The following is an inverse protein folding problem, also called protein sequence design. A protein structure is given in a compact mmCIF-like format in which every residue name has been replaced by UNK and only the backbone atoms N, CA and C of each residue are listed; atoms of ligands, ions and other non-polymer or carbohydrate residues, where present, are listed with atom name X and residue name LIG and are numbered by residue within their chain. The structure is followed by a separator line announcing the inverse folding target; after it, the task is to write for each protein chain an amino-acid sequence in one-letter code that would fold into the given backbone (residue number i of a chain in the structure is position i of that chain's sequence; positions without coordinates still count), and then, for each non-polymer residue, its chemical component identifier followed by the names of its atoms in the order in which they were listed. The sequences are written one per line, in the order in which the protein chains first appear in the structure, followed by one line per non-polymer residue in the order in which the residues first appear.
data_IF_981868313256
#
_entry.id   IF_981868313256
#
_cell.length_a   1.000
_cell.length_b   1.000
_cell.length_c   1.000
_cell.angle_alpha   90.00
_cell.angle_beta   90.00
_cell.angle_gamma   90.00
#
_symmetry.space_group_name_H-M   'P 1'
#
loop_
_entity.id
_entity.type
_entity.pdbx_description
1 polymer ?
#
# COMPACT_ATOMS: atom_id res chain seq x y z
N UNK A 1 4.78 -11.00 -6.94
CA UNK A 1 3.22 -10.91 -8.07
C UNK A 1 3.16 -9.61 -8.06
N UNK A 2 1.84 -9.11 -8.95
CA UNK A 2 1.30 -7.45 -9.06
C UNK A 2 0.23 -7.33 -8.13
N UNK A 3 0.21 -6.68 -6.47
CA UNK A 3 -0.64 -6.47 -6.01
C UNK A 3 -0.96 -5.04 -5.67
N UNK A 4 -2.44 -4.84 -5.99
CA UNK A 4 -2.87 -3.63 -5.98
C UNK A 4 -3.88 -3.09 -4.91
N UNK A 5 -3.11 -2.35 -3.80
CA UNK A 5 -4.09 -2.09 -2.38
C UNK A 5 -4.73 -0.48 -3.10
N UNK A 6 -5.57 -0.77 -2.16
CA UNK A 6 -6.80 0.42 -1.90
C UNK A 6 -6.78 1.02 -0.65
N UNK A 7 -6.62 2.30 -0.30
CA UNK A 7 -6.62 2.59 0.93
C UNK A 7 -5.33 2.11 1.61
N UNK A 8 -4.52 2.33 0.95
CA UNK A 8 -3.24 2.19 1.05
C UNK A 8 -2.74 3.46 2.11
N UNK A 9 -3.21 4.36 2.57
CA UNK A 9 -2.55 5.02 3.44
C UNK A 9 -2.81 5.40 5.07
N UNK A 10 -3.55 4.26 5.67
CA UNK A 10 -3.76 4.63 6.86
C UNK A 10 -4.64 2.60 7.12
N UNK A 11 -4.66 2.08 8.42
CA UNK A 11 -5.63 1.13 8.97
C UNK A 11 -4.98 -0.34 8.33
N UNK A 12 -5.69 -1.22 8.04
CA UNK A 12 -5.33 -2.63 7.42
C UNK A 12 -4.99 -2.41 5.95
N UNK A 13 -5.29 -0.95 5.17
CA UNK A 13 -4.71 -0.92 3.83
C UNK A 13 -3.02 -0.93 3.85
N UNK A 14 -2.67 -0.02 4.91
CA UNK A 14 -1.49 0.22 5.26
C UNK A 14 -0.28 -0.84 5.76
N UNK A 15 -1.14 -1.70 6.73
CA UNK A 15 -0.07 -3.05 7.71
C UNK A 15 0.11 -4.04 6.01
N UNK A 16 -1.32 -4.21 5.36
CA UNK A 16 -1.58 -5.09 4.15
C UNK A 16 0.22 -4.41 3.39
N UNK A 17 -0.12 -2.92 3.29
CA UNK A 17 0.89 -2.45 2.06
C UNK A 17 2.42 -3.23 2.79
N UNK A 18 2.73 -3.12 4.18
CA UNK A 18 4.36 -3.63 5.07
C UNK A 18 4.32 -4.79 4.72
N UNK A 19 3.53 -5.48 5.07
CA UNK A 19 3.63 -6.86 5.23
C UNK A 19 3.94 -7.45 3.57
N UNK A 20 3.28 -7.24 2.84
CA UNK A 20 3.26 -7.42 1.18
C UNK A 20 4.72 -6.71 0.58
N UNK A 21 5.59 -5.64 0.92
CA UNK A 21 6.46 -5.17 0.76
C UNK A 21 7.39 -5.99 0.90
N UNK A 22 7.79 -7.66 0.13
CA UNK A 22 9.05 -7.95 -0.13
C UNK A 22 9.49 -7.75 -1.38
N UNK A 23 10.50 -8.31 -2.07
CA UNK A 23 11.84 -8.62 -3.11
C UNK A 23 10.91 -9.41 -4.57
N UNK A 24 9.81 -10.28 -3.76
CA UNK A 24 8.98 -11.04 -5.53
C UNK A 24 7.95 -9.81 -5.56
N UNK A 25 7.65 -9.25 -4.44
CA UNK A 25 5.97 -8.64 -4.67
C UNK A 25 6.37 -7.12 -5.45
N UNK A 26 5.75 -6.59 -6.31
CA UNK A 26 5.39 -5.10 -7.15
C UNK A 26 4.18 -5.08 -6.20
N UNK A 27 4.18 -4.26 -5.70
CA UNK A 27 2.92 -2.61 -5.22
C UNK A 27 2.80 -1.79 -5.83
N UNK A 28 1.31 -1.58 -6.23
CA UNK A 28 0.34 -0.58 -6.67
C UNK A 28 -0.50 -0.12 -5.39
N UNK A 29 -0.08 1.45 -4.69
CA UNK A 29 -0.84 1.55 -3.69
C UNK A 29 -1.84 2.88 -3.83
N UNK A 30 -2.57 2.81 -3.61
CA UNK A 30 -4.02 3.64 -3.61
C UNK A 30 -4.56 4.72 -2.44
N UNK A 31 -4.41 5.49 -2.34
CA UNK A 31 -5.14 6.13 -1.62
C UNK A 31 -5.75 7.56 -1.53
N UNK A 32 -6.79 7.94 -1.17
CA UNK A 32 -7.70 9.40 -1.76
C UNK A 32 -7.11 10.67 -0.93
N UNK A 33 -5.89 10.54 -0.27
CA UNK A 33 -5.48 11.16 0.71
C UNK A 33 -4.17 11.39 0.61
N UNK A 34 -3.46 11.86 -0.43
CA UNK A 34 -1.97 12.13 -0.78
C UNK A 34 -0.91 12.68 0.36
N UNK A 35 -1.33 13.43 1.16
CA UNK A 35 -0.63 13.91 2.36
C UNK A 35 0.03 12.38 3.42
N UNK A 36 -1.30 11.82 3.12
CA UNK A 36 -1.22 10.39 4.13
C UNK A 36 -0.11 8.73 3.36
N UNK A 37 -0.19 9.12 2.33
CA UNK A 37 0.30 8.00 1.34
C UNK A 37 1.70 8.05 0.82
N UNK A 38 2.40 9.41 0.79
CA UNK A 38 3.59 10.10 0.79
C UNK A 38 4.28 10.59 1.95
N UNK A 39 4.13 10.32 3.05
CA UNK A 39 4.01 10.48 4.28
C UNK A 39 4.75 9.16 5.32
#
# INVERSE_FOLDING_TARGET
MKILITGASSGLGKELARQYATQDNELILLARREDKLYK
#
